data_IF_690795141619
#
_entry.id   IF_690795141619
#
_cell.length_a   1.000
_cell.length_b   1.000
_cell.length_c   1.000
_cell.angle_alpha   90.00
_cell.angle_beta   90.00
_cell.angle_gamma   90.00
#
_symmetry.space_group_name_H-M   'P 1'
#
loop_
_entity.id
_entity.type
_entity.pdbx_description
1 polymer ?
#
# COMPACT_ATOMS: atom_id res chain seq x y z
N UNK A 1 -12.80 14.83 -15.04
CA UNK A 1 -11.83 14.57 -15.15
C UNK A 1 -11.18 14.35 -13.83
N UNK A 2 -11.70 13.48 -13.36
CA UNK A 2 -11.15 13.04 -12.06
C UNK A 2 -10.81 11.56 -11.80
N UNK A 3 -9.48 11.15 -11.52
CA UNK A 3 -8.62 9.61 -11.03
C UNK A 3 -8.38 8.48 -12.11
N UNK A 4 -7.43 8.48 -13.31
CA UNK A 4 -6.85 7.49 -13.06
C UNK A 4 -5.92 6.84 -12.00
N UNK A 5 -5.92 7.62 -11.01
CA UNK A 5 -5.24 7.16 -9.62
C UNK A 5 -6.33 5.82 -9.03
N UNK A 6 -7.52 6.32 -9.31
CA UNK A 6 -8.28 5.31 -8.69
C UNK A 6 -8.49 3.89 -8.99
N UNK A 7 -8.13 3.68 -9.75
CA UNK A 7 -8.54 2.39 -10.32
C UNK A 7 -7.13 1.14 -9.32
N UNK A 8 -5.99 1.57 -9.19
CA UNK A 8 -4.79 0.48 -8.60
C UNK A 8 -5.52 0.85 -7.23
N UNK A 9 -5.90 1.89 -6.79
CA UNK A 9 -6.54 2.18 -5.31
C UNK A 9 -8.28 1.59 -4.69
N UNK A 10 -8.90 1.27 -5.68
CA UNK A 10 -10.16 0.67 -5.47
C UNK A 10 -10.50 -0.74 -5.07
N UNK A 11 -9.76 -1.17 -5.27
CA UNK A 11 -9.97 -2.72 -4.51
C UNK A 11 -9.55 -2.46 -3.19
N UNK A 12 -8.63 -1.81 -2.43
CA UNK A 12 -8.74 -1.34 -1.01
C UNK A 12 -10.00 -0.35 -0.56
N UNK A 13 -10.73 0.33 -1.29
CA UNK A 13 -11.64 1.63 -0.60
C UNK A 13 -13.38 0.84 -0.68
N UNK A 14 -13.67 -0.19 -0.51
CA UNK A 14 -14.67 -0.77 -0.53
C UNK A 14 -15.09 -0.87 1.20
N UNK A 15 -14.29 -0.96 2.45
CA UNK A 15 -14.70 -1.53 3.02
C UNK A 15 -14.57 -0.07 4.64
N UNK A 16 -15.69 1.11 3.77
CA UNK A 16 -15.74 2.21 4.79
C UNK A 16 -17.58 2.66 4.43
N UNK A 17 -18.02 2.03 5.82
CA UNK A 17 -19.47 2.08 6.03
C UNK A 17 -20.57 0.91 6.35
N UNK A 18 -19.73 0.27 7.23
CA UNK A 18 -20.96 -0.63 8.16
C UNK A 18 -21.23 -0.25 9.14
N UNK A 19 -21.46 1.21 9.83
CA UNK A 19 -21.68 1.46 11.46
C UNK A 19 -23.05 0.56 11.25
N UNK A 20 -22.99 -0.74 11.97
CA UNK A 20 -23.81 -1.30 12.74
C UNK A 20 -24.29 -2.96 12.58
N UNK A 21 -22.87 -3.74 12.08
CA UNK A 21 -22.87 -4.74 12.66
C UNK A 21 -21.85 -5.43 12.96
N UNK A 22 -21.84 -5.43 14.54
CA UNK A 22 -21.02 -6.11 15.47
C UNK A 22 -19.55 -6.04 15.40
N UNK A 23 -19.02 -5.32 16.32
CA UNK A 23 -17.42 -4.77 16.49
C UNK A 23 -16.42 -5.34 16.76
N UNK A 24 -16.37 -6.99 15.37
CA UNK A 24 -15.06 -7.62 15.28
C UNK A 24 -14.54 -7.70 14.19
N UNK A 25 -15.00 -6.80 12.90
CA UNK A 25 -14.30 -7.24 11.72
C UNK A 25 -14.24 -5.67 11.16
N UNK A 26 -12.73 -5.38 11.95
CA UNK A 26 -12.00 -4.67 11.49
C UNK A 26 -10.83 -5.41 10.50
N UNK A 27 -11.53 -5.40 8.91
CA UNK A 27 -10.34 -6.45 8.32
C UNK A 27 -9.50 -4.62 7.61
N UNK A 28 -8.59 -4.30 8.19
CA UNK A 28 -7.95 -3.64 8.01
C UNK A 28 -7.12 -4.44 6.52
N UNK A 29 -7.40 -4.33 5.14
CA UNK A 29 -6.67 -4.70 4.12
C UNK A 29 -5.29 -3.96 4.26
N UNK A 30 -4.48 -5.32 4.11
CA UNK A 30 -2.97 -4.17 4.05
C UNK A 30 -2.68 -3.42 2.83
N UNK A 31 -2.85 -1.84 2.94
CA UNK A 31 -2.10 -1.07 1.79
C UNK A 31 -0.79 -1.52 2.09
N UNK A 32 -0.09 -3.05 2.37
CA UNK A 32 0.90 -3.12 3.24
C UNK A 32 1.65 -4.23 2.54
N UNK A 33 0.96 -5.06 1.45
CA UNK A 33 2.12 -5.79 0.83
C UNK A 33 3.47 -5.37 0.22
N UNK A 34 3.18 -4.63 -0.73
CA UNK A 34 4.14 -3.57 -1.39
C UNK A 34 4.55 -2.29 -0.73
N UNK A 35 4.13 -2.16 0.28
CA UNK A 35 4.75 -0.77 1.50
C UNK A 35 5.68 -1.43 2.66
N UNK A 36 5.28 -3.03 2.86
CA UNK A 36 5.99 -3.39 4.19
C UNK A 36 7.70 -3.91 3.55
N UNK A 37 7.49 -4.28 2.27
CA UNK A 37 9.43 -4.33 1.63
C UNK A 37 10.08 -2.98 1.87
N UNK A 38 9.39 -2.13 1.28
CA UNK A 38 10.34 -0.84 0.83
C UNK A 38 10.19 -0.55 2.08
N UNK A 39 9.76 -0.62 3.59
CA UNK A 39 9.79 -0.29 4.68
C UNK A 39 10.84 -0.88 5.59
N UNK A 40 11.02 -2.16 5.11
CA UNK A 40 11.99 -3.06 5.81
C UNK A 40 13.45 -2.62 4.81
N UNK A 41 13.86 -2.51 3.53
CA UNK A 41 14.59 -2.26 2.70
C UNK A 41 14.90 -0.86 3.32
N UNK A 42 14.10 0.25 3.25
CA UNK A 42 14.40 1.32 4.10
C UNK A 42 15.27 1.32 5.19
N UNK A 43 14.74 0.58 6.23
CA UNK A 43 15.51 0.75 7.95
C UNK A 43 16.96 -0.07 7.90
N UNK A 44 17.23 -0.82 7.19
CA UNK A 44 18.32 -1.51 6.62
C UNK A 44 19.51 -0.50 6.39
N UNK A 45 18.93 0.95 5.44
CA UNK A 45 20.21 1.73 5.04
C UNK A 45 20.23 3.15 6.15
N UNK A 46 20.16 2.61 7.59
CA UNK A 46 20.58 3.36 8.86
C UNK A 46 21.93 3.54 9.23
N UNK A 47 22.63 2.46 8.72
CA UNK A 47 24.63 3.05 9.29
C UNK A 47 25.34 3.42 8.39
N UNK A 48 26.20 4.53 8.47
CA UNK A 48 27.32 5.59 7.27
C UNK A 48 28.27 4.38 7.32
N UNK A 49 28.41 2.99 6.40
CA UNK A 49 29.63 2.76 6.06
C UNK A 49 29.37 3.17 4.05
N UNK A 50 30.92 4.32 4.53
CA UNK A 50 30.42 4.61 2.87
C UNK A 50 31.10 3.44 1.68
N UNK A 51 29.93 3.03 1.23
CA UNK A 51 30.09 2.30 0.36
C UNK A 51 30.49 3.42 -0.92
N UNK A 52 31.84 2.85 -1.86
CA UNK A 52 31.78 4.05 -3.08
C UNK A 52 30.62 3.88 -3.61
N UNK A 53 30.36 5.41 -3.86
CA UNK A 53 28.71 5.39 -4.61
C UNK A 53 28.89 4.23 -5.95
N UNK A 54 28.20 2.84 -6.12
CA UNK A 54 28.05 2.54 -7.44
C UNK A 54 27.39 3.60 -8.02
N UNK A 55 27.43 4.44 -9.07
CA UNK A 55 27.24 5.17 -10.31
C UNK A 55 25.51 4.44 -10.22
N UNK A 56 24.81 4.51 -9.60
CA UNK A 56 23.32 4.07 -9.91
C UNK A 56 23.07 5.19 -11.04
N UNK A 57 22.93 4.30 -12.45
CA UNK A 57 22.80 4.63 -13.97
C UNK A 57 21.08 5.34 -13.86
N UNK A 58 21.45 6.79 -13.54
CA UNK A 58 20.05 7.60 -13.22
C UNK A 58 19.52 7.64 -15.17
N UNK A 59 18.44 7.20 -15.38
CA UNK A 59 17.61 7.28 -16.30
C UNK A 59 17.24 8.93 -16.43
N UNK A 60 18.27 9.53 -17.24
CA UNK A 60 18.08 10.67 -17.13
C UNK A 60 16.64 11.59 -18.44
N UNK A 61 15.56 11.42 -18.36
CA UNK A 61 14.89 11.58 -19.32
C UNK A 61 14.98 13.07 -20.24
N UNK A 62 14.72 12.93 -21.38
CA UNK A 62 14.90 14.16 -22.38
C UNK A 62 14.18 14.90 -22.77
N UNK A 63 12.63 14.62 -22.02
CA UNK A 63 11.71 15.36 -21.36
C UNK A 63 11.34 15.89 -20.23
N UNK A 64 12.69 16.20 -19.85
CA UNK A 64 13.26 17.33 -18.61
C UNK A 64 12.72 16.20 -17.19
N UNK A 65 12.50 16.80 -16.51
CA UNK A 65 12.76 16.73 -14.63
C UNK A 65 11.26 15.67 -14.23
N UNK A 66 11.60 14.54 -13.83
CA UNK A 66 10.12 13.74 -13.28
C UNK A 66 9.16 14.70 -12.52
N UNK A 67 8.05 14.23 -12.86
CA UNK A 67 7.13 14.87 -12.02
C UNK A 67 7.43 14.77 -10.55
N UNK A 68 6.66 15.54 -9.75
CA UNK A 68 6.91 15.55 -8.42
C UNK A 68 6.42 14.29 -7.09
N UNK A 69 5.74 14.10 -8.16
CA UNK A 69 4.98 12.46 -7.55
C UNK A 69 6.26 11.51 -7.76
N UNK A 70 6.88 11.39 -8.53
CA UNK A 70 8.31 10.96 -8.59
C UNK A 70 9.68 11.35 -8.27
N UNK A 71 9.61 12.33 -7.81
CA UNK A 71 10.67 13.08 -7.02
C UNK A 71 11.06 12.27 -5.53
N UNK A 72 12.86 11.76 -6.12
CA UNK A 72 13.54 10.81 -4.82
C UNK A 72 12.85 9.40 -5.05
N UNK A 73 12.18 8.92 -5.98
CA UNK A 73 12.07 7.55 -6.09
C UNK A 73 12.72 7.25 -7.14
N UNK A 74 13.42 6.00 -7.23
CA UNK A 74 13.83 5.11 -8.30
C UNK A 74 13.44 3.82 -8.83
N UNK A 75 13.39 3.60 -9.76
CA UNK A 75 13.11 1.90 -10.67
C UNK A 75 14.11 1.43 -10.20
N UNK A 76 13.65 0.31 -9.64
CA UNK A 76 15.25 -0.79 -9.30
C UNK A 76 14.54 -2.17 -9.93
N UNK A 77 14.39 -1.75 -10.95
CA UNK A 77 13.83 -3.32 -11.72
C UNK A 77 14.63 -2.83 -13.38
N UNK A 78 14.73 -4.52 -13.44
CA UNK A 78 15.73 -4.63 -14.46
C UNK A 78 14.36 -5.53 -15.51
N UNK A 79 14.70 -4.81 -17.24
CA UNK A 79 14.70 -5.84 -18.27
C UNK A 79 15.43 -6.71 -18.61
N UNK A 80 15.08 -7.75 -18.52
CA UNK A 80 16.05 -8.99 -18.84
C UNK A 80 15.59 -9.52 -20.27
N UNK A 81 16.51 -10.02 -21.02
CA UNK A 81 16.24 -10.91 -22.14
C UNK A 81 16.87 -12.12 -22.19
N UNK A 82 16.34 -12.90 -23.17
CA UNK A 82 16.92 -14.38 -23.53
C UNK A 82 18.21 -14.44 -24.22
N UNK A 83 19.26 -15.47 -24.05
CA UNK A 83 20.47 -15.42 -24.91
C UNK A 83 20.07 -15.07 -26.58
N UNK A 84 18.78 -15.32 -27.07
CA UNK A 84 18.39 -14.77 -28.35
C UNK A 84 17.65 -13.24 -28.55
N UNK A 85 17.66 -12.78 -27.47
CA UNK A 85 17.54 -11.35 -27.40
C UNK A 85 15.75 -10.97 -27.50
N UNK A 86 15.37 -11.83 -27.04
CA UNK A 86 13.71 -11.66 -26.72
C UNK A 86 13.45 -11.09 -25.51
N UNK A 87 12.49 -11.10 -25.32
CA UNK A 87 11.58 -9.94 -23.91
C UNK A 87 11.85 -11.27 -23.08
N UNK A 88 12.23 -11.48 -21.74
CA UNK A 88 11.65 -12.19 -20.59
C UNK A 88 10.52 -11.65 -20.20
N UNK A 89 9.03 -12.00 -20.31
CA UNK A 89 8.08 -11.30 -19.06
C UNK A 89 7.92 -11.57 -17.61
N UNK A 90 8.18 -10.42 -17.21
CA UNK A 90 8.30 -10.22 -15.51
C UNK A 90 7.50 -9.31 -15.04
N UNK A 91 6.89 -9.29 -14.00
CA UNK A 91 6.29 -8.22 -13.22
C UNK A 91 6.74 -6.99 -13.32
N UNK A 92 8.20 -6.83 -13.11
CA UNK A 92 9.11 -5.38 -13.84
C UNK A 92 8.51 -4.88 -14.78
N UNK A 93 8.04 -5.49 -15.80
CA UNK A 93 7.94 -4.75 -17.03
C UNK A 93 6.24 -4.18 -17.07
N UNK A 94 5.31 -4.84 -15.60
CA UNK A 94 3.86 -4.07 -15.73
C UNK A 94 4.35 -2.96 -14.40
N UNK A 95 5.17 -3.30 -13.50
CA UNK A 95 5.69 -2.08 -12.62
C UNK A 95 6.38 -0.85 -13.57
N UNK A 96 7.29 -1.28 -14.14
CA UNK A 96 7.74 -0.26 -15.08
C UNK A 96 6.84 1.11 -15.56
N UNK A 97 5.61 0.07 -16.08
CA UNK A 97 4.57 0.72 -17.31
C UNK A 97 3.42 1.85 -15.55
N UNK A 98 3.42 1.25 -14.91
CA UNK A 98 2.36 1.89 -13.87
C UNK A 98 3.11 2.68 -13.17
N UNK A 99 4.74 2.69 -12.93
CA UNK A 99 5.53 3.90 -12.56
C UNK A 99 5.40 5.17 -12.99
N UNK A 100 5.35 4.90 -14.69
CA UNK A 100 5.03 6.22 -15.52
C UNK A 100 4.13 6.81 -15.63
N UNK A 101 3.11 5.90 -15.43
CA UNK A 101 1.54 5.93 -15.67
C UNK A 101 0.81 6.32 -14.54
N UNK A 102 1.40 6.42 -12.88
CA UNK A 102 1.19 7.32 -11.90
C UNK A 102 1.23 8.47 -11.65
N UNK A 103 2.08 9.40 -13.07
CA UNK A 103 1.96 10.71 -12.95
C UNK A 103 0.90 11.48 -13.95
N UNK A 104 -0.53 10.80 -14.52
CA UNK A 104 -1.13 11.00 -15.12
C UNK A 104 -2.25 11.93 -14.60
N UNK A 105 -1.66 12.51 -13.73
CA UNK A 105 -2.37 13.99 -13.31
C UNK A 105 -1.83 15.22 -13.41
N UNK A 106 -0.37 14.63 -13.41
CA UNK A 106 0.58 15.72 -13.45
C UNK A 106 1.21 15.73 -14.78
N UNK A 107 1.10 15.17 -15.48
CA UNK A 107 1.83 15.11 -17.23
C UNK A 107 0.51 14.90 -17.85
N UNK A 108 0.06 15.14 -19.51
CA UNK A 108 -0.59 14.62 -20.17
C UNK A 108 0.28 13.06 -20.84
N UNK A 109 -1.04 11.92 -20.58
CA UNK A 109 -0.74 10.62 -21.41
C UNK A 109 0.46 10.60 -22.86
N UNK A 110 -0.01 11.31 -23.51
CA UNK A 110 1.39 11.20 -24.42
C UNK A 110 2.66 11.61 -24.35
N UNK A 111 3.00 12.43 -23.43
CA UNK A 111 4.08 12.25 -22.61
C UNK A 111 4.38 11.63 -21.90
N UNK A 112 3.95 10.89 -21.09
CA UNK A 112 4.46 9.71 -20.23
C UNK A 112 4.68 8.40 -20.87
N UNK A 113 3.69 8.37 -22.14
CA UNK A 113 3.83 7.27 -23.45
C UNK A 113 5.98 7.34 -23.81
N UNK A 114 5.96 8.75 -24.08
CA UNK A 114 7.28 9.08 -24.61
C UNK A 114 8.22 8.81 -23.46
N UNK A 115 8.21 9.26 -22.43
CA UNK A 115 9.06 8.09 -21.56
C UNK A 115 9.17 7.03 -21.17
N UNK A 116 8.16 6.38 -21.00
CA UNK A 116 8.28 5.03 -21.08
C UNK A 116 8.97 4.58 -22.33
N UNK A 117 8.40 5.30 -23.50
CA UNK A 117 9.19 4.60 -24.78
C UNK A 117 10.95 4.90 -24.75
N UNK A 118 10.71 6.11 -24.31
CA UNK A 118 12.91 6.57 -23.92
C UNK A 118 13.40 5.65 -22.71
N UNK A 119 12.57 5.35 -22.34
CA UNK A 119 13.42 4.31 -21.01
C UNK A 119 13.33 2.58 -21.87
N UNK A 120 12.42 2.13 -22.05
CA UNK A 120 12.70 0.85 -23.05
C UNK A 120 13.61 1.01 -23.86
N UNK A 121 13.88 1.74 -24.49
CA UNK A 121 15.03 2.33 -25.80
C UNK A 121 15.93 2.33 -25.12
N UNK A 122 16.49 2.77 -23.90
CA UNK A 122 17.49 2.94 -22.76
C UNK A 122 18.26 1.31 -22.67
N UNK A 123 17.05 0.40 -22.49
CA UNK A 123 17.24 -0.49 -21.54
C UNK A 123 17.46 -1.71 -22.69
N UNK A 124 16.91 -1.78 -23.92
CA UNK A 124 16.16 -3.13 -24.70
C UNK A 124 16.54 -2.41 -26.48
N UNK A 125 17.57 -3.76 -26.82
CA UNK A 125 17.20 -3.61 -28.27
C UNK A 125 16.38 -4.37 -29.10
N UNK A 126 16.26 -4.46 -30.56
CA UNK A 126 15.37 -5.56 -31.02
C UNK A 126 16.01 -7.24 -30.64
N UNK A 127 15.18 -7.91 -30.44
CA UNK A 127 13.74 -8.29 -30.78
C UNK A 127 12.96 -7.51 -29.50
N UNK A 128 13.23 -7.89 -28.76
CA UNK A 128 12.73 -7.05 -27.00
C UNK A 128 12.10 -6.11 -26.94
N UNK A 129 13.38 -5.04 -27.98
CA UNK A 129 12.22 -3.41 -27.47
C UNK A 129 10.96 -3.67 -28.69
N UNK A 130 10.80 -4.28 -29.94
CA UNK A 130 9.48 -4.14 -30.13
C UNK A 130 8.36 -5.03 -29.23
N UNK A 131 8.68 -6.54 -28.80
CA UNK A 131 7.83 -6.99 -27.61
C UNK A 131 7.53 -5.82 -26.76
N UNK A 132 7.88 -5.50 -26.05
CA UNK A 132 7.71 -4.77 -24.93
C UNK A 132 7.11 -3.15 -25.61
N UNK A 133 7.27 -3.00 -26.72
CA UNK A 133 5.85 -2.02 -27.07
C UNK A 133 5.02 -2.06 -27.57
N UNK A 134 4.63 -3.58 -27.79
CA UNK A 134 3.70 -4.18 -28.30
C UNK A 134 2.89 -4.45 -26.83
N UNK A 135 3.56 -5.15 -25.82
CA UNK A 135 2.66 -5.07 -24.51
C UNK A 135 2.13 -4.12 -23.73
N UNK A 136 3.31 -2.74 -24.31
CA UNK A 136 2.56 -1.67 -23.58
C UNK A 136 1.57 -1.12 -24.07
N UNK A 137 1.25 -0.97 -25.90
CA UNK A 137 0.01 -0.72 -26.01
C UNK A 137 -1.08 -1.63 -25.43
N UNK A 138 -1.02 -2.97 -25.58
CA UNK A 138 -1.89 -3.94 -25.25
C UNK A 138 -2.62 -3.13 -23.76
N UNK A 139 -1.32 -2.87 -22.83
CA UNK A 139 -1.89 -2.88 -21.61
C UNK A 139 -2.50 -1.30 -21.20
N UNK A 140 -2.17 -0.51 -22.17
CA UNK A 140 -2.47 0.78 -22.11
C UNK A 140 -4.01 0.46 -22.99
N UNK A 141 -4.65 0.23 -23.41
CA UNK A 141 -5.43 -0.59 -24.60
C UNK A 141 -7.04 -0.96 -22.88
N UNK A 142 -5.97 -1.96 -22.32
CA UNK A 142 -6.73 -2.48 -21.28
C UNK A 142 -6.74 -1.81 -20.00
N UNK A 143 -5.94 -1.05 -19.69
CA UNK A 143 -6.62 0.31 -18.39
C UNK A 143 -7.29 1.19 -18.95
N UNK A 144 -7.30 1.64 -20.00
CA UNK A 144 -8.49 1.92 -20.82
C UNK A 144 -9.92 1.43 -20.39
N UNK A 145 -9.95 0.34 -20.86
CA UNK A 145 -11.35 -0.87 -21.05
C UNK A 145 -11.63 -0.62 -19.64
N UNK A 146 -10.51 -0.64 -18.28
CA UNK A 146 -10.78 -1.22 -17.14
C UNK A 146 -11.41 -0.02 -16.91
N UNK A 147 -10.92 1.67 -16.83
CA UNK A 147 -11.47 3.17 -16.45
C UNK A 147 -13.35 2.93 -16.53
N UNK A 148 -13.34 2.30 -18.14
CA UNK A 148 -14.48 2.30 -18.87
C UNK A 148 -15.43 1.67 -17.71
N UNK A 149 -14.82 0.25 -17.80
CA UNK A 149 -15.77 -0.74 -16.52
C UNK A 149 -16.30 -0.31 -15.23
N UNK A 150 -14.87 0.41 -14.73
CA UNK A 150 -15.02 1.49 -13.16
C UNK A 150 -16.24 2.32 -13.55
N UNK A 151 -16.15 3.05 -14.00
CA UNK A 151 -17.14 4.11 -14.72
C UNK A 151 -18.67 3.61 -14.42
N UNK A 152 -19.27 2.33 -15.16
CA UNK A 152 -20.03 2.22 -15.29
C UNK A 152 -20.70 0.97 -14.10
N UNK A 153 -19.74 0.61 -13.55
CA UNK A 153 -20.04 0.17 -12.48
C UNK A 153 -20.14 0.99 -10.81
N UNK A 154 -19.45 2.07 -11.25
CA UNK A 154 -19.82 3.44 -10.39
C UNK A 154 -21.15 3.85 -10.68
N UNK A 155 -21.57 4.15 -11.77
CA UNK A 155 -22.66 4.42 -11.84
C UNK A 155 -23.56 3.33 -11.55
N UNK A 156 -23.89 2.54 -12.32
CA UNK A 156 -24.67 1.64 -11.30
C UNK A 156 -24.79 1.15 -9.66
N UNK A 157 -23.61 1.20 -9.34
CA UNK A 157 -23.87 1.20 -7.56
C UNK A 157 -24.48 2.68 -7.05
N UNK A 158 -24.55 3.77 -7.96
CA UNK A 158 -24.74 4.96 -7.21
C UNK A 158 -26.86 4.73 -7.16
N UNK A 159 -27.32 3.65 -8.30
CA UNK A 159 -28.42 3.50 -8.29
C UNK A 159 -28.81 2.50 -7.25
N UNK A 160 -27.68 1.78 -6.51
CA UNK A 160 -28.24 0.63 -5.91
C UNK A 160 -28.39 0.83 -4.31
N UNK A 161 -27.47 1.81 -4.00
CA UNK A 161 -26.81 2.68 -2.81
C UNK A 161 -28.15 3.07 -1.89
N UNK A 162 -29.03 3.61 -2.83
CA UNK A 162 -30.52 4.10 -2.60
C UNK A 162 -31.21 2.79 -1.93
N UNK A 163 -31.06 1.23 -1.87
CA UNK A 163 -31.67 0.38 -1.43
C UNK A 163 -31.15 -0.56 -0.49
N UNK A 164 -30.19 -0.03 0.30
CA UNK A 164 -29.47 -0.98 1.69
C UNK A 164 -29.21 -2.25 0.79
N UNK A 165 -28.25 -2.47 0.19
CA UNK A 165 -27.41 -4.47 -0.39
C UNK A 165 -27.88 -4.85 0.98
N UNK A 166 -28.34 -5.82 0.85
CA UNK A 166 -28.51 -6.99 1.72
C UNK A 166 -26.91 -7.75 1.30
N UNK A 167 -25.92 -8.67 2.21
CA UNK A 167 -24.69 -8.87 1.80
C UNK A 167 -24.59 -9.62 1.11
N UNK A 168 -25.64 -10.52 0.57
CA UNK A 168 -25.53 -11.47 -0.62
C UNK A 168 -25.68 -10.44 -1.94
N UNK A 169 -26.26 -10.00 -2.36
CA UNK A 169 -26.29 -8.98 -3.33
C UNK A 169 -25.03 -7.94 -3.65
N UNK A 170 -24.74 -7.67 -2.43
CA UNK A 170 -23.08 -7.28 -3.09
C UNK A 170 -21.81 -8.28 -3.35
N UNK A 171 -22.20 -9.33 -2.82
CA UNK A 171 -21.05 -10.32 -2.85
C UNK A 171 -21.43 -10.84 -4.66
N UNK A 172 -22.64 -10.86 -5.59
CA UNK A 172 -23.05 -10.76 -6.90
C UNK A 172 -22.15 -9.57 -7.08
N UNK A 173 -21.96 -8.79 -7.04
CA UNK A 173 -21.54 -7.37 -7.65
C UNK A 173 -20.32 -7.33 -7.79
N UNK A 174 -19.58 -7.83 -6.69
CA UNK A 174 -18.53 -8.21 -6.23
C UNK A 174 -17.44 -9.61 -7.33
N UNK A 175 -18.20 -10.45 -7.24
CA UNK A 175 -18.02 -11.87 -8.37
C UNK A 175 -18.19 -10.98 -10.05
N UNK A 176 -19.37 -10.18 -10.31
CA UNK A 176 -19.57 -9.91 -11.76
C UNK A 176 -18.26 -8.95 -11.59
N UNK A 177 -18.50 -8.00 -11.17
CA UNK A 177 -16.14 -6.84 -11.46
C UNK A 177 -15.50 -7.89 -11.75
N UNK A 178 -15.10 -8.72 -10.52
CA UNK A 178 -13.93 -9.57 -10.43
C UNK A 178 -14.04 -10.59 -12.09
N UNK A 179 -15.16 -11.31 -12.93
CA UNK A 179 -15.19 -12.07 -13.85
C UNK A 179 -14.72 -10.83 -15.07
N UNK A 180 -15.88 -9.72 -15.12
CA UNK A 180 -15.46 -8.58 -16.14
C UNK A 180 -14.29 -8.14 -16.06
N UNK A 181 -13.07 -8.20 -15.25
CA UNK A 181 -12.06 -7.33 -14.79
C UNK A 181 -11.31 -8.49 -15.53
N UNK A 182 -11.37 -9.77 -15.32
CA UNK A 182 -10.49 -10.65 -16.01
C UNK A 182 -10.67 -11.08 -17.12
N UNK A 183 -11.80 -10.84 -17.86
CA UNK A 183 -12.05 -11.13 -19.35
C UNK A 183 -11.61 -10.01 -19.86
N UNK A 184 -11.33 -8.75 -19.56
CA UNK A 184 -10.92 -7.54 -20.01
C UNK A 184 -9.34 -7.92 -20.01
N UNK A 185 -8.64 -8.11 -18.63
CA UNK A 185 -6.97 -8.95 -19.30
C UNK A 185 -6.95 -10.00 -20.21
N UNK A 186 -7.84 -11.03 -20.19
CA UNK A 186 -7.88 -11.99 -20.98
C UNK A 186 -7.71 -11.81 -22.44
N UNK A 187 -8.77 -10.56 -22.90
CA UNK A 187 -9.09 -10.45 -24.11
C UNK A 187 -7.93 -9.51 -24.93
N UNK A 188 -7.43 -8.39 -23.55
CA UNK A 188 -6.40 -7.52 -24.25
C UNK A 188 -4.88 -7.92 -24.15
N UNK A 189 -4.50 -9.13 -23.46
CA UNK A 189 -2.84 -9.18 -23.02
C UNK A 189 -3.03 -10.67 -23.83
N UNK A 190 -1.58 -10.90 -24.12
CA UNK A 190 -1.44 -12.75 -24.11
C UNK A 190 -1.38 -13.37 -23.35
N UNK A 191 -1.70 -14.52 -23.38
CA UNK A 191 -1.93 -15.51 -21.95
C UNK A 191 -0.74 -15.44 -21.04
N UNK A 192 0.82 -15.42 -21.74
CA UNK A 192 1.34 -15.68 -20.62
C UNK A 192 1.69 -14.11 -19.98
N UNK A 193 1.39 -13.04 -20.77
CA UNK A 193 1.51 -11.56 -19.81
C UNK A 193 0.52 -11.59 -19.20
N UNK A 194 -0.74 -11.93 -19.50
CA UNK A 194 -1.84 -11.84 -18.08
C UNK A 194 -1.43 -12.68 -17.34
N UNK A 195 -1.08 -13.92 -17.18
CA UNK A 195 -0.71 -14.63 -15.77
C UNK A 195 0.36 -14.01 -15.11
N UNK A 196 1.60 -13.95 -15.82
CA UNK A 196 2.61 -13.11 -14.90
C UNK A 196 2.32 -11.78 -14.24
N UNK A 197 1.47 -10.81 -14.93
CA UNK A 197 1.03 -9.38 -14.77
C UNK A 197 -0.18 -9.57 -13.49
N UNK A 198 -0.84 -11.11 -13.00
CA UNK A 198 -2.21 -10.38 -12.68
C UNK A 198 -2.29 -12.13 -11.81
N UNK A 199 -1.59 -12.94 -11.93
CA UNK A 199 -1.97 -14.93 -10.96
C UNK A 199 -2.09 -14.38 -9.59
N UNK A 200 -0.96 -13.36 -9.30
CA UNK A 200 -1.28 -13.26 -7.31
C UNK A 200 -1.94 -12.48 -7.23
N UNK A 201 -2.85 -11.48 -8.00
CA UNK A 201 -3.53 -10.20 -7.79
C UNK A 201 -5.16 -11.40 -7.67
N UNK A 202 -5.54 -11.90 -9.06
CA UNK A 202 -6.30 -12.91 -8.98
C UNK A 202 -6.76 -13.71 -8.09
N UNK A 203 -5.57 -14.27 -8.29
CA UNK A 203 -5.47 -15.38 -6.47
C UNK A 203 -5.87 -14.78 -5.49
N UNK A 204 -5.46 -13.91 -5.28
CA UNK A 204 -6.07 -12.88 -4.03
C UNK A 204 -7.32 -12.22 -3.41
N UNK A 205 -7.76 -12.11 -4.58
CA UNK A 205 -9.16 -11.45 -5.15
C UNK A 205 -9.99 -12.98 -5.13
N UNK A 206 -9.82 -13.54 -5.39
CA UNK A 206 -10.86 -14.90 -5.41
C UNK A 206 -10.48 -15.50 -3.64
N UNK A 207 -9.42 -15.36 -3.11
CA UNK A 207 -9.31 -15.71 -1.70
C UNK A 207 -10.28 -14.87 -0.85
N UNK A 208 -9.88 -13.38 -1.26
CA UNK A 208 -10.91 -12.61 -0.26
C UNK A 208 -12.57 -13.18 -0.32
N UNK A 209 -13.00 -13.07 -1.87
CA UNK A 209 -14.25 -13.32 -2.26
C UNK A 209 -14.38 -14.82 -1.20
N UNK A 210 -14.05 -15.93 -1.65
CA UNK A 210 -14.46 -16.57 -0.75
C UNK A 210 -14.64 -16.53 0.76
N UNK A 211 -13.47 -15.92 1.12
CA UNK A 211 -13.42 -15.96 2.71
C UNK A 211 -14.81 -14.81 3.04
N UNK A 212 -15.43 -13.68 2.09
CA UNK A 212 -16.22 -13.12 2.51
C UNK A 212 -17.90 -13.92 2.00
N UNK A 213 -17.84 -15.25 1.32
CA UNK A 213 -18.36 -16.11 1.00
C UNK A 213 -18.79 -17.00 2.47
N UNK A 214 -17.66 -17.43 3.01
CA UNK A 214 -17.38 -17.86 4.53
C UNK A 214 -18.25 -17.42 5.49
N UNK A 215 -17.76 -15.94 5.52
CA UNK A 215 -18.12 -14.90 6.80
C UNK A 215 -19.53 -14.69 6.94
N UNK A 216 -20.61 -15.09 5.70
CA UNK A 216 -21.94 -14.78 5.06
C UNK A 216 -22.46 -16.14 5.38
N UNK A 217 -21.81 -17.44 5.26
CA UNK A 217 -22.87 -18.46 5.93
C UNK A 217 -23.00 -18.76 7.34
N UNK A 218 -24.29 -18.73 7.72
CA UNK A 218 -24.49 -19.17 8.92
C UNK A 218 -24.69 -20.87 9.21
N UNK A 219 -24.30 -21.29 8.20
CA UNK A 219 -24.53 -22.84 8.72
C UNK A 219 -23.16 -23.19 9.00
N UNK A 220 -22.04 -22.66 8.90
CA UNK A 220 -21.11 -23.30 9.18
C UNK A 220 -20.86 -22.55 10.58
N UNK A 221 -20.14 -23.30 11.64
CA UNK A 221 -19.65 -22.77 13.26
C UNK A 221 -18.55 -22.15 12.98
N UNK A 222 -17.96 -21.62 13.83
CA UNK A 222 -16.94 -20.77 14.04
C UNK A 222 -15.53 -21.44 13.42
N UNK A 223 -15.45 -22.85 14.54
CA UNK A 223 -14.35 -23.86 13.86
C UNK A 223 -14.32 -24.10 12.70
N UNK A 224 -15.38 -24.90 12.07
CA UNK A 224 -15.47 -25.01 10.53
C UNK A 224 -14.93 -23.39 9.55
N UNK A 225 -15.75 -22.73 9.91
CA UNK A 225 -14.95 -21.55 9.08
C UNK A 225 -13.20 -21.11 8.87
N UNK A 226 -13.09 -21.35 10.70
CA UNK A 226 -11.66 -20.85 10.67
C UNK A 226 -10.77 -22.08 9.87
N UNK A 227 -11.48 -23.50 10.23
CA UNK A 227 -10.79 -24.77 8.98
C UNK A 227 -10.84 -23.86 7.28
N UNK A 228 -11.84 -23.76 6.79
CA UNK A 228 -11.84 -23.31 5.59
C UNK A 228 -10.70 -22.23 5.08
N UNK A 229 -10.91 -21.16 6.14
CA UNK A 229 -9.92 -19.71 5.79
C UNK A 229 -8.62 -20.69 5.80
N UNK A 230 -8.06 -21.46 6.66
CA UNK A 230 -6.72 -21.95 6.50
C UNK A 230 -6.77 -22.72 5.33
N UNK A 231 -7.17 -23.88 4.97
CA UNK A 231 -7.62 -24.48 3.24
C UNK A 231 -7.27 -23.16 2.66
N UNK A 232 -8.25 -22.44 2.25
CA UNK A 232 -8.02 -21.20 1.35
C UNK A 232 -6.62 -20.46 1.31
N UNK A 233 -6.06 -20.43 2.69
CA UNK A 233 -4.99 -19.83 2.44
C UNK A 233 -3.71 -20.65 1.67
N UNK A 234 -3.73 -21.78 2.22
CA UNK A 234 -2.94 -22.88 1.58
C UNK A 234 -2.87 -22.84 -0.05
N UNK A 235 -4.31 -22.35 -0.64
CA UNK A 235 -4.08 -22.62 -1.87
C UNK A 235 -3.55 -21.70 -2.70
N UNK A 236 -3.19 -20.44 -2.19
CA UNK A 236 -2.47 -19.08 -2.43
C UNK A 236 -1.25 -19.29 -3.09
N UNK A 237 -0.65 -18.05 -3.71
CA UNK A 237 1.09 -18.75 -4.15
C UNK A 237 1.78 -18.37 -2.75
N UNK A 238 2.88 -18.79 -3.24
CA UNK A 238 3.45 -19.27 -1.72
C UNK A 238 4.05 -17.65 -0.86
N UNK A 239 4.76 -17.01 -2.24
CA UNK A 239 4.76 -15.27 -1.82
C UNK A 239 4.07 -14.73 -0.96
N UNK A 240 2.25 -14.89 -1.13
CA UNK A 240 1.63 -14.43 -1.02
C UNK A 240 0.99 -14.97 0.37
N UNK A 241 1.24 -16.42 0.80
CA UNK A 241 1.44 -17.00 2.45
C UNK A 241 2.38 -16.48 2.61
N UNK A 242 3.63 -16.32 2.32
CA UNK A 242 4.94 -15.69 3.29
C UNK A 242 4.25 -14.41 3.89
N UNK A 243 4.07 -13.70 3.27
CA UNK A 243 3.38 -11.94 3.69
C UNK A 243 2.27 -11.91 4.33
N UNK A 244 1.30 -13.00 4.55
CA UNK A 244 0.29 -13.08 5.34
C UNK A 244 0.98 -13.95 6.89
N UNK A 245 1.96 -14.43 6.33
CA UNK A 245 2.24 -15.63 7.65
C UNK A 245 3.22 -14.46 8.51
N UNK A 246 4.16 -13.90 7.68
CA UNK A 246 4.63 -12.45 8.53
C UNK A 246 3.91 -11.83 9.06
N UNK A 247 2.45 -10.84 8.65
CA UNK A 247 1.86 -9.96 9.01
C UNK A 247 1.12 -11.07 10.57
N UNK A 248 0.37 -12.10 10.25
CA UNK A 248 0.37 -12.80 11.50
C UNK A 248 0.89 -12.93 12.73
N UNK A 249 2.43 -13.29 12.08
CA UNK A 249 3.20 -13.29 13.43
C UNK A 249 3.29 -11.72 13.98
N UNK A 250 2.97 -10.78 13.80
CA UNK A 250 3.23 -8.96 14.17
C UNK A 250 1.88 -9.13 14.65
N UNK A 251 0.72 -9.09 14.45
CA UNK A 251 -0.68 -9.43 14.98
C UNK A 251 -0.37 -10.29 16.31
N UNK A 252 0.21 -11.55 15.94
CA UNK A 252 0.27 -12.35 17.74
C UNK A 252 1.04 -11.70 18.60
N UNK A 253 2.44 -11.29 17.63
CA UNK A 253 3.17 -10.47 18.68
C UNK A 253 2.53 -9.56 19.49
N UNK A 254 1.58 -8.36 18.42
CA UNK A 254 0.79 -7.23 19.17
C UNK A 254 -0.47 -8.10 20.51
N UNK A 255 -0.66 -8.99 20.40
CA UNK A 255 -2.11 -9.78 20.85
C UNK A 255 -1.23 -10.03 22.22
N UNK A 256 -0.06 -11.03 22.19
CA UNK A 256 0.67 -11.68 23.37
C UNK A 256 1.03 -9.86 24.34
N UNK A 257 1.74 -9.45 23.40
CA UNK A 257 2.21 -7.83 24.29
C UNK A 257 1.27 -7.59 25.13
N UNK A 258 0.26 -7.34 24.94
CA UNK A 258 -0.95 -6.29 25.19
C UNK A 258 -1.20 -7.41 26.54
N UNK A 259 -1.54 -8.72 26.14
CA UNK A 259 -1.40 -10.02 26.86
C UNK A 259 -0.94 -9.74 28.31
N UNK A 260 0.17 -9.30 28.19
CA UNK A 260 1.34 -9.44 29.14
C UNK A 260 0.94 -8.15 30.13
N UNK A 261 1.07 -7.17 29.31
CA UNK A 261 0.66 -5.41 29.87
C UNK A 261 -0.51 -5.57 30.79
N UNK A 262 -1.47 -6.64 29.71
CA UNK A 262 -2.73 -6.52 30.93
C UNK A 262 -3.07 -7.55 32.13
N UNK A 263 -1.90 -7.81 32.14
CA UNK A 263 -1.87 -9.15 33.80
C UNK A 263 -0.73 -8.35 34.40
N UNK A 264 -0.27 -7.05 34.13
CA UNK A 264 0.61 -6.12 35.07
C UNK A 264 1.94 -6.66 34.82
N UNK A 265 2.69 -7.24 33.27
CA UNK A 265 3.76 -7.46 33.29
C UNK A 265 4.36 -6.51 32.91
N UNK A 266 5.79 -6.45 32.84
CA UNK A 266 7.02 -5.92 32.52
C UNK A 266 7.42 -5.66 31.26
N UNK A 267 8.35 -4.56 30.67
CA UNK A 267 9.10 -4.53 29.39
C UNK A 267 10.08 -5.79 29.34
N UNK A 268 10.68 -6.17 30.36
CA UNK A 268 11.48 -7.62 30.08
C UNK A 268 10.97 -8.56 29.79
N UNK A 269 9.59 -9.02 30.52
CA UNK A 269 8.92 -10.02 29.38
C UNK A 269 8.47 -9.53 28.25
N UNK A 270 8.38 -8.80 28.22
CA UNK A 270 7.69 -8.04 26.67
C UNK A 270 9.21 -8.71 25.70
N UNK A 271 10.36 -8.26 26.18
CA UNK A 271 11.35 -8.25 25.25
C UNK A 271 11.95 -10.05 25.44
N UNK A 272 11.52 -10.44 26.10
CA UNK A 272 11.65 -12.18 26.28
C UNK A 272 10.84 -12.73 25.20
N UNK A 273 9.46 -12.29 24.95
CA UNK A 273 8.57 -12.69 23.91
C UNK A 273 9.16 -12.62 22.56
N UNK A 274 9.47 -11.21 22.58
CA UNK A 274 9.98 -10.28 20.91
C UNK A 274 11.44 -11.33 20.91
N UNK A 275 12.35 -11.67 21.55
CA UNK A 275 13.13 -12.80 21.60
C UNK A 275 13.08 -13.88 21.01
N UNK A 276 11.82 -14.54 21.69
CA UNK A 276 11.55 -16.02 21.20
C UNK A 276 10.63 -16.31 20.08
N UNK A 277 10.13 -15.45 19.58
CA UNK A 277 9.80 -15.18 18.17
C UNK A 277 10.68 -14.35 17.58
N UNK A 278 11.32 -13.67 17.42
CA UNK A 278 12.08 -12.82 16.46
C UNK A 278 13.66 -13.18 16.55
N UNK A 279 14.14 -13.51 17.80
CA UNK A 279 15.47 -13.51 17.99
C UNK A 279 16.23 -11.94 18.62
N UNK A 280 16.82 -11.80 19.22
CA UNK A 280 17.57 -10.77 20.45
C UNK A 280 17.57 -10.03 19.42
N UNK A 281 18.53 -9.49 18.43
CA UNK A 281 18.66 -8.33 17.53
C UNK A 281 17.62 -7.65 17.08
N UNK A 282 16.32 -8.58 17.23
CA UNK A 282 14.80 -8.12 16.68
C UNK A 282 14.59 -7.15 17.39
N UNK A 283 14.46 -8.22 19.08
CA UNK A 283 14.48 -7.59 20.29
C UNK A 283 14.67 -5.89 20.67
N UNK A 284 15.79 -6.06 20.48
CA UNK A 284 16.54 -5.40 21.13
C UNK A 284 16.09 -3.61 19.65
N UNK A 285 15.75 -4.08 18.67
CA UNK A 285 15.62 -3.35 17.85
C UNK A 285 13.65 -2.88 18.32
N UNK A 286 12.81 -3.52 18.23
CA UNK A 286 11.82 -3.29 18.75
C UNK A 286 11.88 -2.52 20.27
N UNK A 287 13.02 -2.81 21.05
CA UNK A 287 12.81 -2.17 22.40
C UNK A 287 13.47 -0.68 22.20
N UNK A 288 14.30 -0.10 21.10
CA UNK A 288 14.83 0.89 20.84
C UNK A 288 13.80 1.73 20.25
N UNK A 289 12.70 0.89 19.18
CA UNK A 289 11.71 2.01 18.48
C UNK A 289 10.45 2.20 19.89
N UNK A 290 10.45 1.26 20.63
CA UNK A 290 9.47 1.37 21.87
C UNK A 290 9.89 3.01 22.86
N UNK A 291 11.28 2.85 23.00
CA UNK A 291 11.98 3.94 23.89
C UNK A 291 11.64 5.30 22.91
N UNK A 292 12.05 5.29 21.38
CA UNK A 292 11.97 6.27 20.68
C UNK A 292 10.54 7.05 20.81
N UNK A 293 9.44 5.83 20.47
CA UNK A 293 8.25 6.10 20.23
C UNK A 293 7.34 6.70 21.87
N UNK A 294 8.33 6.08 23.14
CA UNK A 294 7.68 6.75 24.13
C UNK A 294 8.59 7.97 24.52
N UNK A 295 9.46 8.50 24.28
CA UNK A 295 10.20 9.59 23.93
C UNK A 295 9.08 10.62 23.13
N UNK A 296 8.88 10.57 22.11
CA UNK A 296 8.36 11.29 21.28
C UNK A 296 6.86 11.83 21.72
N UNK A 297 6.04 11.01 22.02
CA UNK A 297 4.42 10.90 22.79
C UNK A 297 4.87 11.82 23.92
N UNK A 298 5.70 11.74 25.38
CA UNK A 298 6.06 12.71 25.73
C UNK A 298 6.33 14.02 25.27
N UNK A 299 7.24 14.62 24.51
CA UNK A 299 7.22 15.51 23.81
C UNK A 299 5.84 16.19 23.20
N UNK A 300 4.94 15.57 22.21
CA UNK A 300 4.20 15.29 22.17
C UNK A 300 3.00 16.18 22.79
N UNK A 301 3.06 15.34 23.86
CA UNK A 301 2.04 15.28 25.32
C UNK A 301 2.46 16.74 25.82
N UNK A 302 3.43 17.34 25.87
CA UNK A 302 3.59 18.82 26.65
C UNK A 302 3.48 19.41 25.62
N UNK A 303 4.07 19.68 24.29
CA UNK A 303 3.52 20.68 23.64
C UNK A 303 2.06 20.91 23.39
N UNK A 304 1.18 20.09 23.09
CA UNK A 304 0.12 19.84 23.36
C UNK A 304 -1.22 20.77 24.36
N UNK A 305 0.03 20.49 25.32
CA UNK A 305 -0.53 21.02 26.90
C UNK A 305 -0.15 22.87 26.30
N UNK A 306 1.23 22.96 26.22
CA UNK A 306 1.52 24.03 25.82
C UNK A 306 0.81 25.04 25.14
N UNK A 307 0.47 24.63 23.83
CA UNK A 307 -0.51 24.97 22.98
C UNK A 307 -1.56 25.29 23.17
N UNK A 308 -2.51 24.72 24.00
CA UNK A 308 -3.55 24.66 24.65
C UNK A 308 -3.38 26.03 25.20
N UNK A 309 -2.29 25.95 25.94
CA UNK A 309 -2.32 27.73 26.82
C UNK A 309 -2.26 28.92 26.07
N UNK A 310 -1.36 28.86 25.06
CA UNK A 310 -1.35 29.56 23.57
C UNK A 310 -2.76 29.97 23.35
N UNK A 311 -3.76 29.20 22.81
CA UNK A 311 -4.70 28.83 21.98
C UNK A 311 -6.03 29.61 22.97
N UNK A 312 -5.44 29.09 24.70
CA UNK A 312 -6.67 30.01 25.40
C UNK A 312 -6.18 31.56 26.05
N UNK A 313 -5.27 32.38 25.64
CA UNK A 313 -4.29 33.26 25.79
C UNK A 313 -5.65 34.36 25.20
N UNK A 314 -6.53 35.35 26.26
CA UNK A 314 -6.94 36.03 25.66
C UNK A 314 -6.20 37.25 25.32
N UNK A 315 -7.08 37.99 24.27
CA UNK A 315 -6.58 39.64 23.69
C UNK A 315 -5.25 39.78 22.53
N UNK A 316 -5.00 38.24 22.49
CA UNK A 316 -3.95 38.31 21.29
C UNK A 316 -4.59 37.81 19.99
N UNK A 317 -4.50 38.93 18.71
CA UNK A 317 -4.84 38.21 17.80
C UNK A 317 -4.54 36.76 16.98
N UNK A 318 -5.33 36.55 16.44
CA UNK A 318 -5.22 34.99 16.06
C UNK A 318 -3.97 34.80 15.36
N UNK A 319 -3.51 35.77 14.55
CA UNK A 319 -2.05 35.55 13.55
C UNK A 319 -0.91 35.49 14.36
N UNK A 320 -0.81 36.02 16.03
CA UNK A 320 0.01 35.89 16.89
C UNK A 320 -0.01 34.98 17.75
N UNK A 321 -0.91 34.28 17.68
CA UNK A 321 -1.57 32.93 18.52
C UNK A 321 -1.17 31.63 17.50
N UNK A 322 -1.15 31.73 16.14
CA UNK A 322 -0.43 30.71 15.11
C UNK A 322 1.10 31.38 15.00
N UNK A 323 1.42 32.73 15.03
CA UNK A 323 2.96 32.59 15.35
C UNK A 323 3.72 31.65 16.09
N UNK A 324 3.30 32.32 18.02
CA UNK A 324 3.45 31.38 18.98
C UNK A 324 3.69 30.08 18.83
N UNK A 325 2.40 29.71 17.74
CA UNK A 325 2.67 27.87 18.27
C UNK A 325 3.17 27.55 17.10
N UNK A 326 3.83 27.80 15.93
CA UNK A 326 4.84 27.76 14.89
C UNK A 326 6.22 27.73 15.84
N UNK A 327 6.41 28.79 16.23
CA UNK A 327 7.62 28.67 17.00
C UNK A 327 7.77 27.38 18.28
N UNK A 328 6.49 27.70 18.78
CA UNK A 328 6.85 26.36 19.95
C UNK A 328 7.36 24.82 19.24
N UNK A 329 6.44 24.48 18.32
CA UNK A 329 6.56 23.30 17.49
C UNK A 329 8.35 23.07 16.97
N UNK A 330 8.63 24.61 16.49
CA UNK A 330 10.12 24.43 16.05
C UNK A 330 11.11 24.17 17.14
N UNK A 331 10.45 24.49 18.41
CA UNK A 331 11.32 24.23 19.87
C UNK A 331 11.28 22.62 19.84
N UNK A 332 10.04 22.12 19.81
CA UNK A 332 10.28 20.49 20.21
C UNK A 332 9.96 19.51 19.12
N UNK A 333 10.36 20.23 18.27
CA UNK A 333 10.12 18.60 16.94
C UNK A 333 11.62 19.36 16.00
N UNK A 334 12.08 18.59 15.34
CA UNK A 334 13.03 18.57 14.57
C UNK A 334 12.35 18.59 13.18
N UNK A 335 13.00 19.36 11.64
CA UNK A 335 12.55 19.51 10.96
C UNK A 335 11.44 18.51 10.27
N UNK A 336 12.30 17.15 10.31
CA UNK A 336 11.52 15.86 9.78
C UNK A 336 10.45 15.90 10.30
N UNK A 337 10.18 16.40 11.66
CA UNK A 337 9.35 15.40 12.97
C UNK A 337 8.05 16.79 12.86
N UNK A 338 8.10 17.79 11.98
CA UNK A 338 7.46 19.00 12.10
C UNK A 338 5.78 18.82 11.75
N UNK A 339 5.93 17.94 10.35
CA UNK A 339 4.71 17.50 9.44
C UNK A 339 4.23 16.32 10.48
N UNK A 340 5.04 15.90 10.98
CA UNK A 340 4.24 14.67 11.64
C UNK A 340 3.63 15.17 12.69
N UNK A 341 4.01 16.16 13.30
CA UNK A 341 3.46 16.84 14.80
C UNK A 341 2.29 17.89 14.40
N UNK A 342 2.21 18.13 13.24
CA UNK A 342 1.26 18.90 12.77
C UNK A 342 -0.08 17.78 12.50
N UNK A 343 -0.28 16.94 11.94
CA UNK A 343 -1.27 15.68 11.79
C UNK A 343 -1.71 15.36 13.03
N UNK A 344 -0.57 14.84 14.06
CA UNK A 344 -1.39 15.25 15.98
C UNK A 344 -1.74 16.36 16.26
N UNK A 345 -1.59 17.98 15.81
CA UNK A 345 -2.19 18.83 16.55
C UNK A 345 -3.84 19.00 15.57
N UNK A 346 -3.90 18.15 14.78
CA UNK A 346 -5.32 18.40 13.92
C UNK A 346 -5.98 17.35 14.51
N UNK A 347 -5.78 16.26 15.18
CA UNK A 347 -5.91 15.28 15.33
C UNK A 347 -6.84 15.33 16.94
N UNK A 348 -6.09 16.21 17.77
CA UNK A 348 -5.97 16.84 18.87
C UNK A 348 -7.08 17.59 19.30
N UNK A 349 -7.35 18.88 18.17
CA UNK A 349 -7.75 20.26 18.16
C UNK A 349 -9.85 19.43 17.13
N UNK A 350 -10.04 18.28 17.07
CA UNK A 350 -10.98 18.23 16.49
C UNK A 350 -11.93 16.99 17.42
#
# INVERSE_FOLDING_TARGET
FLSFFAIVLTAAIVIVQFDNIDHEIRVTLPETVHNLDQNIKQQESATPLSIPALEVLGFDSKFGVLPNSLDGTQLDTQLETTEDGHLIISDDIKYIFDYFLSTINEEELDKILLRIDEYLNHYLVEPALGESKIILAQYIDLKTSLFELEQEIGAERADLVKDQLAGGQYLELLRDRLNRRNALRAEYLEPEVNEIFYEEEEAYDEYTYSRLLLNIDKSLSPEERNLHVVELQQMLPEDIQQSMRKSQIIDELTVETNKILAAGGDQQQVHQLRKEMFGEEAAQRFDTLDQKRAQWKIRMDNFLAERTKILNTEGLPQEELILQVNTLREAHFDTSEQMKAQVYEKRAGA
#
